data_IF_027937317239
#
_entry.id   IF_027937317239
#
_cell.length_a   1.000
_cell.length_b   1.000
_cell.length_c   1.000
_cell.angle_alpha   90.00
_cell.angle_beta   90.00
_cell.angle_gamma   90.00
#
_symmetry.space_group_name_H-M   'P 1'
#
loop_
_entity.id
_entity.type
_entity.pdbx_description
1 polymer ?
#
# COMPACT_ATOMS: atom_id res chain seq x y z
N UNK A 1 13.96 16.17 -16.11
CA UNK A 1 12.39 17.00 -15.22
C UNK A 1 11.92 15.78 -14.21
N UNK A 2 11.40 15.88 -13.47
CA UNK A 2 11.07 15.08 -11.94
C UNK A 2 9.57 15.23 -12.57
N UNK A 3 9.30 13.68 -13.15
CA UNK A 3 7.83 13.70 -13.41
C UNK A 3 7.51 12.50 -12.13
N UNK A 4 6.23 13.05 -12.34
CA UNK A 4 5.20 11.78 -10.88
C UNK A 4 4.76 10.34 -12.12
N UNK A 5 4.60 9.52 -11.29
CA UNK A 5 4.42 8.12 -12.02
C UNK A 5 3.13 7.60 -10.89
N UNK A 6 1.79 7.63 -11.44
CA UNK A 6 0.89 6.82 -10.80
C UNK A 6 1.16 5.23 -10.48
N UNK A 7 0.97 4.81 -9.47
CA UNK A 7 1.28 4.00 -8.62
C UNK A 7 0.29 3.12 -8.16
N UNK A 8 -1.13 3.42 -7.89
CA UNK A 8 -2.30 3.14 -7.93
C UNK A 8 -3.27 3.65 -8.41
N UNK A 9 -4.46 2.96 -8.95
CA UNK A 9 -5.62 3.38 -9.71
C UNK A 9 -6.64 3.33 -8.54
N UNK A 10 -7.87 4.20 -8.14
CA UNK A 10 -9.12 4.50 -7.57
C UNK A 10 -10.02 4.09 -8.80
N UNK A 11 -10.41 3.33 -9.57
CA UNK A 11 -11.60 3.84 -10.56
C UNK A 11 -12.98 4.28 -10.07
N UNK A 12 -13.43 3.68 -9.10
CA UNK A 12 -14.40 2.85 -8.22
C UNK A 12 -14.61 4.06 -6.83
N UNK A 13 -13.39 5.02 -7.05
CA UNK A 13 -14.13 6.12 -6.14
C UNK A 13 -14.88 6.83 -6.70
N UNK A 14 -15.65 7.89 -5.45
CA UNK A 14 -16.77 8.78 -5.76
C UNK A 14 -16.03 9.82 -5.22
N UNK A 15 -16.88 11.29 -5.52
CA UNK A 15 -17.79 11.21 -6.87
C UNK A 15 -16.62 11.21 -8.43
N UNK A 16 -15.63 11.11 -8.33
CA UNK A 16 -14.76 10.75 -9.15
C UNK A 16 -13.76 9.75 -9.06
N UNK A 17 -13.14 9.12 -10.40
CA UNK A 17 -12.03 8.47 -9.73
C UNK A 17 -10.55 9.13 -9.72
N UNK A 18 -10.32 8.59 -8.67
CA UNK A 18 -8.76 8.94 -8.33
C UNK A 18 -7.68 8.04 -8.45
N UNK A 19 -6.53 8.69 -8.14
CA UNK A 19 -4.92 8.03 -8.23
C UNK A 19 -3.94 8.35 -7.20
N UNK A 20 -3.24 7.57 -6.91
CA UNK A 20 -1.87 7.72 -6.10
C UNK A 20 -1.06 7.90 -7.33
N UNK A 21 -0.36 8.86 -7.06
CA UNK A 21 1.04 9.84 -7.84
C UNK A 21 1.98 9.42 -6.94
N UNK A 22 3.16 9.02 -7.18
CA UNK A 22 4.41 9.17 -6.70
C UNK A 22 5.51 9.99 -7.44
N UNK A 23 6.28 11.30 -6.63
CA UNK A 23 6.64 11.73 -7.72
C UNK A 23 7.76 12.60 -6.52
N UNK A 24 9.00 13.15 -7.28
CA UNK A 24 9.79 13.92 -6.27
C UNK A 24 9.36 15.47 -6.20
N UNK A 25 9.73 15.75 -4.90
CA UNK A 25 9.24 17.36 -4.96
C UNK A 25 10.43 17.75 -3.74
N UNK A 26 11.72 18.61 -3.85
CA UNK A 26 12.87 19.35 -3.02
C UNK A 26 13.49 18.38 -2.47
N UNK A 27 14.01 17.22 -3.31
CA UNK A 27 14.61 15.78 -3.28
C UNK A 27 14.07 14.85 -2.39
N UNK A 28 12.90 14.89 -1.78
CA UNK A 28 12.40 14.43 -1.24
C UNK A 28 11.02 13.20 -1.98
N UNK A 29 10.51 11.99 -1.62
CA UNK A 29 9.14 11.57 -2.66
C UNK A 29 8.31 11.85 -1.79
N UNK A 30 7.22 12.02 -2.60
CA UNK A 30 5.72 12.79 -2.18
C UNK A 30 4.73 11.93 -2.81
N UNK A 31 4.00 11.46 -1.70
CA UNK A 31 2.36 10.74 -2.46
C UNK A 31 1.61 11.61 -2.77
N UNK A 32 0.94 11.95 -3.66
CA UNK A 32 -0.35 12.72 -4.06
C UNK A 32 -1.12 12.12 -4.29
N UNK A 33 -2.85 12.31 -3.55
CA UNK A 33 -3.88 11.34 -3.59
C UNK A 33 -4.72 12.55 -4.75
N UNK A 34 -4.83 12.21 -5.90
CA UNK A 34 -5.94 13.36 -6.70
C UNK A 34 -6.89 12.40 -7.82
N UNK A 35 -8.20 13.39 -8.38
CA UNK A 35 -9.05 12.70 -9.11
C UNK A 35 -9.12 14.05 -10.14
N UNK A 36 -8.94 13.37 -11.63
CA UNK A 36 -8.79 14.16 -12.59
C UNK A 36 -10.73 14.63 -12.44
N UNK A 37 -10.92 15.82 -12.87
CA UNK A 37 -12.48 16.33 -12.74
C UNK A 37 -12.75 16.50 -14.53
N UNK A 38 -12.93 15.86 -15.36
CA UNK A 38 -12.86 15.67 -16.41
C UNK A 38 -13.62 17.29 -17.30
N UNK A 39 -14.97 17.02 -16.75
CA UNK A 39 -16.30 17.57 -17.19
C UNK A 39 -15.99 19.22 -16.91
N UNK A 40 -15.02 19.20 -15.64
CA UNK A 40 -14.32 21.10 -15.24
C UNK A 40 -13.09 21.30 -15.69
N UNK A 41 -12.35 20.27 -16.47
CA UNK A 41 -11.08 20.67 -16.64
C UNK A 41 -10.32 21.06 -15.51
N UNK A 42 -10.49 20.27 -14.59
CA UNK A 42 -9.74 20.59 -12.93
C UNK A 42 -9.40 19.38 -12.43
N UNK A 43 -8.14 19.53 -11.89
CA UNK A 43 -7.44 18.07 -10.92
C UNK A 43 -7.95 18.72 -9.40
N UNK A 44 -8.43 17.72 -8.76
CA UNK A 44 -9.01 17.87 -7.57
C UNK A 44 -7.84 17.29 -6.29
N UNK A 45 -6.94 17.71 -5.81
CA UNK A 45 -6.05 16.79 -5.05
C UNK A 45 -6.81 16.89 -3.65
N UNK A 46 -6.46 15.51 -3.30
CA UNK A 46 -7.40 14.89 -1.59
C UNK A 46 -6.13 15.10 -0.74
N UNK A 47 -5.20 14.42 -1.22
CA UNK A 47 -4.23 14.81 0.10
C UNK A 47 -2.27 14.78 -0.89
N UNK A 48 -1.41 15.03 0.08
CA UNK A 48 -0.19 15.49 -0.06
C UNK A 48 0.45 14.54 1.28
N UNK A 49 1.45 13.71 1.23
CA UNK A 49 2.07 13.17 2.29
C UNK A 49 3.53 12.63 1.76
N UNK A 50 4.29 12.97 3.07
CA UNK A 50 5.51 12.08 2.28
C UNK A 50 5.14 10.38 2.68
N UNK A 51 5.77 9.65 2.11
CA UNK A 51 5.54 8.17 2.09
C UNK A 51 6.60 7.74 3.55
N UNK A 52 5.52 7.07 4.72
CA UNK A 52 6.03 6.57 5.56
C UNK A 52 7.41 5.20 5.21
N UNK A 53 8.05 5.15 5.32
CA UNK A 53 9.03 3.61 5.64
C UNK A 53 8.76 2.99 6.14
N UNK A 54 7.74 2.69 6.66
CA UNK A 54 6.99 1.20 7.68
C UNK A 54 6.04 0.88 7.39
N UNK A 55 5.37 1.55 6.07
CA UNK A 55 4.20 1.62 5.26
C UNK A 55 4.37 0.82 4.45
N UNK A 56 5.72 1.42 3.60
CA UNK A 56 5.89 1.42 1.98
C UNK A 56 7.34 1.29 1.81
N UNK A 57 7.10 0.21 0.94
CA UNK A 57 8.51 -0.42 0.29
C UNK A 57 9.69 0.14 0.19
N UNK A 58 11.20 -0.05 0.44
CA UNK A 58 12.01 1.13 -0.33
C UNK A 58 11.71 2.02 -1.33
N UNK A 59 11.23 1.82 -2.47
CA UNK A 59 11.23 2.54 -3.96
C UNK A 59 9.90 3.54 -3.63
N UNK A 60 9.04 3.22 -2.42
CA UNK A 60 7.54 3.57 -1.81
C UNK A 60 6.78 3.35 -2.86
N UNK A 61 6.43 2.76 -3.44
CA UNK A 61 5.76 2.00 -4.69
C UNK A 61 4.50 1.09 -4.26
N UNK A 62 4.84 0.59 -3.36
CA UNK A 62 3.90 -0.62 -2.93
C UNK A 62 3.70 -0.44 -1.66
N UNK A 63 2.44 -0.66 -0.90
CA UNK A 63 2.60 -0.95 0.91
C UNK A 63 2.83 -2.23 1.11
N UNK A 64 3.57 -2.07 2.49
CA UNK A 64 4.14 -3.53 2.88
C UNK A 64 3.12 -3.91 3.14
N UNK A 65 2.32 -5.08 2.79
CA UNK A 65 1.26 -6.28 3.17
C UNK A 65 1.93 -6.50 4.51
N UNK A 66 1.01 -7.07 5.70
CA UNK A 66 1.30 -7.38 6.54
C UNK A 66 1.35 -8.63 6.12
N UNK A 67 2.85 -9.42 6.60
CA UNK A 67 3.16 -10.56 6.83
C UNK A 67 2.05 -11.25 7.55
N UNK A 68 1.21 -12.14 6.90
CA UNK A 68 0.59 -13.13 7.59
C UNK A 68 1.47 -14.13 8.20
N UNK A 69 1.93 -14.25 9.30
CA UNK A 69 2.40 -15.73 9.35
C UNK A 69 1.60 -16.63 9.82
N UNK A 70 2.38 -17.72 9.00
CA UNK A 70 2.04 -19.11 9.04
C UNK A 70 1.03 -19.10 10.35
N UNK A 71 -0.26 -19.61 10.71
CA UNK A 71 -1.00 -19.73 11.85
C UNK A 71 -0.23 -21.18 11.96
N UNK A 72 1.06 -21.20 13.13
CA UNK A 72 1.03 -22.43 13.59
C UNK A 72 0.51 -22.79 14.17
N UNK A 73 -0.60 -24.11 13.33
CA UNK A 73 -1.49 -25.12 14.60
C UNK A 73 -1.06 -25.97 15.39
N UNK A 74 -1.94 -26.26 16.39
CA UNK A 74 -1.51 -27.16 17.99
C UNK A 74 -0.72 -27.96 17.25
N UNK A 75 0.93 -28.13 17.82
CA UNK A 75 1.68 -29.58 17.39
C UNK A 75 1.52 -30.19 19.19
N UNK A 76 0.42 -30.86 18.05
CA UNK A 76 0.07 -32.40 19.17
C UNK A 76 1.24 -33.09 19.46
N UNK A 77 1.59 -32.85 20.66
CA UNK A 77 2.95 -33.37 21.13
C UNK A 77 2.63 -34.91 21.79
N UNK A 78 3.00 -36.17 20.64
CA UNK A 78 3.19 -37.05 21.19
C UNK A 78 3.55 -37.98 22.33
N UNK A 79 3.03 -38.22 22.67
CA UNK A 79 2.99 -38.96 24.40
C UNK A 79 3.64 -40.21 24.25
N UNK A 80 4.73 -40.40 24.58
CA UNK A 80 5.24 -42.09 24.60
C UNK A 80 4.86 -42.75 25.71
N UNK A 81 4.42 -44.20 24.50
CA UNK A 81 4.59 -45.53 25.13
C UNK A 81 3.74 -45.47 26.63
N UNK A 82 3.60 -46.58 26.26
CA UNK A 82 2.59 -48.19 27.22
C UNK A 82 3.04 -49.34 26.82
N UNK A 83 3.65 -49.85 27.51
CA UNK A 83 3.71 -51.04 26.89
C UNK A 83 2.54 -52.22 28.24
N UNK A 84 2.49 -52.91 26.44
CA UNK A 84 1.63 -54.20 26.84
C UNK A 84 2.02 -55.19 27.47
N UNK A 85 1.66 -56.15 28.82
CA UNK A 85 1.91 -56.67 29.70
C UNK A 85 1.68 -58.24 28.93
#
# INVERSE_FOLDING_TARGET
METGEIIEEYPEDRPYPSCLILGPAAGRPLHVVCAPVTAERKLALITVYQPDPDRWDPERRRRRTRCSAPSAGPQTLARPGSPVS
#
